data_IF_047962134128
#
_entry.id   IF_047962134128
#
_cell.length_a   1.000
_cell.length_b   1.000
_cell.length_c   1.000
_cell.angle_alpha   90.00
_cell.angle_beta   90.00
_cell.angle_gamma   90.00
#
_symmetry.space_group_name_H-M   'P 1'
#
loop_
_entity.id
_entity.type
_entity.pdbx_description
1 polymer ?
#
# COMPACT_ATOMS: atom_id res chain seq x y z
N UNK A 1 -12.79 7.13 -14.89
CA UNK A 1 -11.64 7.20 -15.36
C UNK A 1 -10.26 6.24 -13.96
N UNK A 2 -11.03 6.32 -13.01
CA UNK A 2 -10.17 5.74 -11.38
C UNK A 2 -10.80 4.20 -11.84
N UNK A 3 -11.81 3.93 -12.40
CA UNK A 3 -11.89 2.44 -12.10
C UNK A 3 -11.00 1.28 -13.59
N UNK A 4 -10.39 2.62 -14.75
CA UNK A 4 -9.85 2.21 -15.83
C UNK A 4 -8.26 2.03 -15.51
N UNK A 5 -8.02 2.89 -14.62
CA UNK A 5 -6.37 2.74 -14.11
C UNK A 5 -6.58 1.78 -13.16
N UNK A 6 -7.23 1.74 -11.95
CA UNK A 6 -7.08 0.87 -11.19
C UNK A 6 -7.20 -0.41 -11.66
N UNK A 7 -8.11 -0.84 -12.72
CA UNK A 7 -7.99 -2.21 -13.68
C UNK A 7 -7.10 -2.18 -13.91
N UNK A 8 -6.20 -1.32 -15.00
CA UNK A 8 -5.36 -1.55 -15.37
C UNK A 8 -3.96 -1.86 -14.89
N UNK A 9 -4.19 -1.03 -13.39
CA UNK A 9 -2.89 -0.91 -12.43
C UNK A 9 -3.34 -2.63 -12.13
N UNK A 10 -4.21 -3.36 -11.72
CA UNK A 10 -4.46 -4.77 -11.61
C UNK A 10 -4.23 -6.09 -12.42
N UNK A 11 -4.37 -5.37 -13.47
CA UNK A 11 -4.01 -6.24 -15.02
C UNK A 11 -2.13 -6.23 -14.64
N UNK A 12 -1.98 -5.15 -15.15
CA UNK A 12 -0.26 -4.82 -14.77
C UNK A 12 0.35 -5.47 -13.19
N UNK A 13 -0.30 -5.46 -12.21
CA UNK A 13 0.43 -6.50 -10.92
C UNK A 13 -0.05 -7.68 -11.37
N UNK A 14 -0.78 -8.47 -12.27
CA UNK A 14 -1.19 -9.99 -11.91
C UNK A 14 -0.86 -10.35 -13.43
N UNK A 15 -0.04 -9.72 -14.47
CA UNK A 15 0.70 -9.90 -14.97
C UNK A 15 2.32 -10.33 -15.09
N UNK A 16 2.68 -10.01 -13.48
CA UNK A 16 3.87 -10.63 -13.31
C UNK A 16 4.23 -11.45 -12.71
N UNK A 17 2.94 -12.50 -12.68
CA UNK A 17 2.47 -13.79 -11.88
C UNK A 17 2.86 -14.86 -13.49
N UNK A 18 2.61 -14.39 -14.55
CA UNK A 18 3.27 -14.97 -15.92
C UNK A 18 4.94 -14.94 -15.75
N UNK A 19 5.25 -14.09 -15.37
CA UNK A 19 7.01 -13.63 -15.35
C UNK A 19 7.63 -14.37 -14.76
N UNK A 20 7.26 -14.38 -13.49
CA UNK A 20 7.50 -15.43 -12.57
C UNK A 20 7.41 -17.02 -12.61
N UNK A 21 6.18 -17.37 -13.64
CA UNK A 21 6.19 -18.75 -14.14
C UNK A 21 6.79 -19.00 -15.39
N UNK A 22 7.57 -17.94 -16.07
CA UNK A 22 8.40 -18.03 -17.83
C UNK A 22 9.64 -17.88 -17.04
N UNK A 23 10.00 -17.39 -16.02
CA UNK A 23 10.93 -17.37 -15.73
C UNK A 23 11.90 -19.01 -14.96
N UNK A 24 10.36 -19.31 -14.19
CA UNK A 24 10.68 -21.11 -13.75
C UNK A 24 10.11 -21.67 -14.80
N UNK A 25 9.93 -21.89 -15.93
CA UNK A 25 9.96 -22.75 -17.23
C UNK A 25 11.21 -22.51 -17.49
N UNK A 26 11.62 -21.42 -17.93
CA UNK A 26 12.80 -21.80 -18.83
C UNK A 26 14.08 -22.19 -18.03
N UNK A 27 13.84 -22.44 -16.93
CA UNK A 27 15.08 -22.67 -16.39
C UNK A 27 15.30 -24.28 -15.88
N UNK A 28 14.48 -25.01 -16.81
CA UNK A 28 14.73 -26.19 -17.53
C UNK A 28 15.11 -26.90 -18.49
N UNK A 29 15.36 -26.11 -19.81
CA UNK A 29 15.72 -26.22 -20.71
C UNK A 29 17.91 -25.71 -21.36
N UNK A 30 18.20 -26.69 -21.14
CA UNK A 30 19.65 -26.36 -21.03
C UNK A 30 20.16 -24.74 -22.43
N UNK A 31 21.26 -23.88 -21.72
CA UNK A 31 21.62 -23.36 -22.81
C UNK A 31 22.68 -22.02 -21.97
N UNK A 32 24.03 -22.09 -22.16
CA UNK A 32 24.99 -20.90 -22.29
C UNK A 32 25.03 -20.31 -20.66
N UNK A 33 26.36 -20.35 -19.88
CA UNK A 33 26.99 -19.86 -19.10
C UNK A 33 27.46 -18.48 -19.34
N UNK A 34 25.87 -17.26 -19.47
CA UNK A 34 26.23 -16.15 -19.38
C UNK A 34 26.26 -15.87 -17.90
N UNK A 35 27.49 -16.08 -17.27
CA UNK A 35 27.49 -15.41 -16.09
C UNK A 35 27.74 -14.01 -15.87
N UNK A 36 27.06 -13.18 -16.45
CA UNK A 36 27.08 -11.78 -16.40
C UNK A 36 27.26 -11.39 -14.55
N UNK A 37 27.96 -10.44 -14.26
CA UNK A 37 28.60 -9.98 -13.18
C UNK A 37 27.27 -9.14 -12.50
N UNK A 38 26.43 -10.06 -12.11
CA UNK A 38 25.26 -9.61 -10.92
C UNK A 38 26.31 -9.30 -9.40
N UNK A 39 26.30 -7.80 -9.77
CA UNK A 39 27.14 -7.18 -8.90
C UNK A 39 26.44 -7.44 -7.71
N UNK A 40 26.51 -8.36 -6.17
CA UNK A 40 25.45 -8.60 -5.31
C UNK A 40 25.06 -7.21 -4.91
N UNK A 41 23.84 -7.30 -4.70
CA UNK A 41 22.95 -5.96 -4.49
C UNK A 41 24.03 -5.29 -2.98
N UNK A 42 24.32 -4.44 -2.66
CA UNK A 42 24.87 -3.48 -1.63
C UNK A 42 23.93 -3.74 -0.22
N UNK A 43 23.91 -4.68 0.85
CA UNK A 43 23.03 -4.20 1.81
C UNK A 43 22.94 -2.84 2.40
N UNK A 44 22.09 -2.18 2.81
CA UNK A 44 22.29 -1.10 3.79
C UNK A 44 20.97 -1.42 4.81
N UNK A 45 21.24 -1.24 5.93
CA UNK A 45 21.13 -0.79 6.93
C UNK A 45 19.99 -0.24 7.42
N UNK A 46 18.50 -0.12 7.17
CA UNK A 46 17.81 1.35 7.48
C UNK A 46 17.38 1.92 8.95
N UNK A 47 17.77 1.06 9.72
CA UNK A 47 17.21 1.04 10.91
C UNK A 47 15.68 1.21 11.10
N UNK A 48 15.16 0.48 11.43
CA UNK A 48 13.65 -0.20 10.77
C UNK A 48 12.53 0.48 11.88
N UNK A 49 13.56 0.40 13.37
CA UNK A 49 12.69 0.51 14.35
C UNK A 49 12.79 1.92 14.47
N UNK A 50 13.84 2.75 14.57
CA UNK A 50 13.86 4.07 14.54
C UNK A 50 12.68 5.27 13.29
N UNK A 51 12.80 4.42 12.50
CA UNK A 51 11.79 5.32 10.77
C UNK A 51 10.49 4.20 11.61
N UNK A 52 9.99 3.43 12.45
CA UNK A 52 8.91 2.96 13.07
C UNK A 52 8.06 4.32 14.05
N UNK A 53 9.18 4.52 14.83
CA UNK A 53 9.06 5.39 16.16
C UNK A 53 8.75 6.63 15.54
N UNK A 54 9.54 6.88 14.47
CA UNK A 54 9.66 8.55 13.83
C UNK A 54 7.94 9.12 13.38
N UNK A 55 7.76 8.02 12.28
CA UNK A 55 6.41 7.54 11.77
C UNK A 55 5.36 7.99 12.96
N UNK A 56 5.19 7.12 13.89
CA UNK A 56 4.63 7.25 15.00
C UNK A 56 4.42 8.69 15.87
N UNK A 57 5.52 8.95 16.22
CA UNK A 57 5.63 10.43 16.61
C UNK A 57 4.84 11.53 15.68
N UNK A 58 5.09 11.06 14.61
CA UNK A 58 4.40 12.39 13.59
C UNK A 58 3.12 11.98 13.58
N UNK A 59 2.79 11.57 13.43
CA UNK A 59 1.17 11.05 13.31
C UNK A 59 0.14 10.77 14.04
N UNK A 60 0.84 9.37 15.15
CA UNK A 60 -0.24 8.61 15.73
C UNK A 60 0.15 8.63 17.40
N UNK A 61 0.72 9.11 17.50
CA UNK A 61 0.96 9.90 19.10
C UNK A 61 0.03 10.33 19.70
N UNK A 62 0.16 10.41 21.17
CA UNK A 62 -1.39 10.98 21.64
C UNK A 62 -0.92 12.73 21.70
N UNK A 63 0.01 13.11 21.56
CA UNK A 63 0.39 14.74 21.10
C UNK A 63 1.63 14.60 19.62
N UNK A 64 0.54 14.62 18.27
CA UNK A 64 1.63 14.54 17.15
C UNK A 64 1.92 15.14 16.69
N UNK A 65 3.65 15.51 16.02
CA UNK A 65 3.71 16.46 15.52
C UNK A 65 3.04 17.25 14.31
N UNK A 66 2.31 16.47 13.94
CA UNK A 66 1.45 17.05 12.75
C UNK A 66 -0.11 16.98 13.49
N UNK A 67 -0.91 17.91 12.93
CA UNK A 67 -2.01 17.73 13.47
C UNK A 67 -3.09 17.44 12.40
N UNK A 68 -4.48 17.29 13.02
CA UNK A 68 -5.40 16.34 11.62
C UNK A 68 -5.58 16.79 10.61
N UNK A 69 -5.44 18.27 10.16
CA UNK A 69 -5.54 18.80 8.62
C UNK A 69 -4.60 18.36 7.71
N UNK A 70 -3.18 18.77 8.64
CA UNK A 70 -1.87 18.09 7.30
C UNK A 70 -2.15 16.28 7.44
N UNK A 71 -2.22 15.84 8.65
CA UNK A 71 -2.43 14.20 8.13
C UNK A 71 -3.48 14.03 7.23
N UNK A 72 -4.57 14.28 7.30
CA UNK A 72 -5.38 14.36 5.95
C UNK A 72 -5.41 14.68 4.59
N UNK A 73 -4.30 16.31 4.71
CA UNK A 73 -3.87 16.51 3.53
C UNK A 73 -2.30 15.32 3.02
N UNK A 74 -1.90 15.20 3.66
CA UNK A 74 -0.38 14.05 3.91
C UNK A 74 -0.72 12.37 3.04
N UNK A 75 -2.20 12.05 4.02
CA UNK A 75 -2.52 10.61 3.80
C UNK A 75 -3.78 10.62 2.56
N UNK A 76 -4.57 11.66 2.39
CA UNK A 76 -5.37 12.05 1.45
C UNK A 76 -6.97 11.59 2.35
N UNK A 77 -7.07 10.96 3.34
CA UNK A 77 -7.95 10.44 4.41
C UNK A 77 -8.04 11.12 5.80
N UNK A 78 -9.10 11.06 6.25
CA UNK A 78 -8.76 11.20 7.98
C UNK A 78 -8.72 9.98 8.37
N UNK A 79 -7.71 10.38 9.71
CA UNK A 79 -7.05 9.44 10.79
C UNK A 79 -7.55 8.24 11.23
N UNK A 80 -9.07 8.39 11.86
CA UNK A 80 -9.97 6.92 11.73
C UNK A 80 -10.09 6.26 10.33
N UNK A 81 -10.33 7.04 9.57
CA UNK A 81 -10.64 6.09 8.35
C UNK A 81 -8.78 5.14 8.56
N UNK A 82 -7.74 5.95 8.21
CA UNK A 82 -6.58 5.17 7.83
C UNK A 82 -6.59 3.37 8.79
N UNK A 83 -6.81 4.46 10.35
CA UNK A 83 -6.22 3.20 11.27
C UNK A 83 -8.14 2.15 11.10
N UNK A 84 -8.63 2.26 10.88
CA UNK A 84 -9.86 1.07 10.52
C UNK A 84 -8.87 0.50 9.07
N UNK A 85 -8.48 1.07 8.58
CA UNK A 85 -8.22 0.31 7.11
C UNK A 85 -6.98 -0.52 7.16
N UNK A 86 -6.03 0.05 8.19
CA UNK A 86 -4.74 -0.71 9.07
C UNK A 86 -4.84 -1.74 9.90
N UNK A 87 -6.08 -1.89 10.56
CA UNK A 87 -6.31 -3.06 11.17
C UNK A 87 -7.33 -4.16 10.46
N UNK A 88 -7.92 -3.84 10.07
CA UNK A 88 -8.37 -4.70 8.73
C UNK A 88 -7.54 -5.52 8.16
N UNK A 89 -6.60 -4.49 7.43
CA UNK A 89 -5.46 -5.17 6.58
C UNK A 89 -4.46 -6.11 7.29
N UNK A 90 -4.46 -5.54 8.61
CA UNK A 90 -3.03 -6.05 9.45
C UNK A 90 -4.02 -7.80 9.87
N UNK A 91 -5.27 -7.79 10.35
CA UNK A 91 -6.15 -9.25 10.60
C UNK A 91 -6.01 -10.03 9.32
N UNK A 92 -6.25 -9.47 8.36
CA UNK A 92 -6.52 -10.45 6.58
C UNK A 92 -5.45 -11.14 6.16
N UNK A 93 -3.85 -9.94 6.45
CA UNK A 93 -2.97 -10.24 5.42
C UNK A 93 -1.85 -10.41 6.23
N UNK A 94 -1.26 -12.00 6.69
CA UNK A 94 -0.35 -12.14 7.71
C UNK A 94 0.65 -11.78 6.81
N UNK A 95 1.31 -10.58 5.97
CA UNK A 95 2.66 -10.41 5.57
C UNK A 95 2.64 -8.83 5.90
N UNK A 96 1.74 -8.71 6.21
CA UNK A 96 2.02 -7.27 7.36
C UNK A 96 2.83 -7.64 8.95
N UNK A 97 1.94 -8.45 9.28
CA UNK A 97 2.49 -8.50 11.05
C UNK A 97 3.83 -8.43 10.82
N UNK A 98 4.35 -7.34 11.76
CA UNK A 98 6.06 -7.76 11.65
C UNK A 98 6.72 -8.64 12.83
N UNK A 99 7.41 -9.24 11.84
CA UNK A 99 8.48 -10.45 12.11
C UNK A 99 9.77 -10.57 12.46
N UNK A 100 10.37 -11.04 12.98
CA UNK A 100 11.70 -11.29 13.84
C UNK A 100 12.46 -11.85 12.45
N UNK A 101 13.68 -11.33 12.15
CA UNK A 101 14.59 -12.04 11.21
C UNK A 101 15.29 -13.19 11.72
N UNK A 102 16.09 -14.46 11.63
CA UNK A 102 16.41 -15.15 12.03
C UNK A 102 17.63 -14.92 12.89
N UNK A 103 18.02 -13.39 12.28
CA UNK A 103 19.14 -13.08 14.08
C UNK A 103 18.70 -12.15 14.85
N UNK A 104 17.02 -12.19 15.31
CA UNK A 104 16.24 -12.06 16.01
C UNK A 104 15.71 -10.47 16.17
N UNK A 105 16.04 -9.58 15.05
CA UNK A 105 16.08 -8.05 15.31
C UNK A 105 14.33 -8.17 14.61
N UNK A 106 14.29 -6.96 14.53
CA UNK A 106 12.67 -6.73 14.45
C UNK A 106 12.72 -6.20 12.67
N UNK A 107 11.57 -6.97 11.94
CA UNK A 107 11.64 -5.77 10.46
C UNK A 107 10.78 -4.86 10.62
N UNK A 108 10.22 -4.54 9.46
CA UNK A 108 9.60 -3.27 8.69
C UNK A 108 8.51 -3.73 9.72
N UNK A 109 7.56 -2.28 10.30
CA UNK A 109 5.97 -2.75 11.12
C UNK A 109 4.98 -2.73 9.95
N UNK A 110 4.06 -3.36 10.43
CA UNK A 110 2.43 -2.82 9.39
C UNK A 110 2.43 -1.47 8.69
N UNK A 111 2.73 -0.36 10.19
CA UNK A 111 2.25 1.04 9.70
C UNK A 111 3.17 1.45 9.11
N UNK A 112 4.34 1.09 9.12
CA UNK A 112 5.41 1.72 7.81
C UNK A 112 4.86 1.11 6.55
N UNK A 113 4.95 -0.34 6.31
CA UNK A 113 4.44 -0.79 4.55
C UNK A 113 3.28 -0.43 4.80
N UNK A 114 1.93 -0.39 5.43
CA UNK A 114 0.61 0.36 4.85
C UNK A 114 0.93 1.89 4.43
N UNK A 115 1.86 2.32 5.19
CA UNK A 115 1.81 4.01 5.21
C UNK A 115 3.01 4.35 3.81
N UNK A 116 3.57 3.57 3.54
CA UNK A 116 4.64 3.18 2.55
C UNK A 116 3.47 2.91 0.72
N UNK A 117 2.73 2.14 1.09
CA UNK A 117 2.15 1.94 -0.24
C UNK A 117 0.80 3.20 -0.50
N UNK A 118 0.47 3.51 0.60
CA UNK A 118 -0.52 4.95 0.52
C UNK A 118 0.00 6.18 0.10
N UNK A 119 0.66 6.39 0.34
CA UNK A 119 1.94 7.32 -0.03
C UNK A 119 1.88 7.40 -1.36
N UNK A 120 2.82 5.95 -2.06
CA UNK A 120 3.03 5.56 -3.11
C UNK A 120 1.75 5.94 -4.01
N UNK A 121 0.55 5.42 -3.68
CA UNK A 121 -1.38 5.38 -3.94
C UNK A 121 -1.27 7.26 -4.13
N UNK A 122 -1.48 7.65 -3.00
CA UNK A 122 -1.68 9.10 -2.80
C UNK A 122 -0.97 10.31 -3.20
N UNK A 123 0.56 9.97 -4.11
CA UNK A 123 1.58 10.39 -4.29
C UNK A 123 1.95 10.51 -5.98
N UNK A 124 1.42 9.37 -6.21
CA UNK A 124 2.18 8.78 -7.61
C UNK A 124 3.77 8.57 -7.56
N UNK A 125 4.59 8.16 -6.02
CA UNK A 125 5.63 8.28 -6.48
C UNK A 125 6.64 7.17 -6.30
N UNK A 126 7.90 6.82 -7.17
CA UNK A 126 8.46 5.88 -6.81
C UNK A 126 8.48 5.11 -5.09
N UNK A 127 9.16 3.86 -6.06
CA UNK A 127 9.57 2.95 -4.12
C UNK A 127 10.76 3.37 -3.51
N UNK A 128 11.41 3.66 -4.01
CA UNK A 128 12.96 4.40 -3.82
C UNK A 128 12.78 5.94 -3.14
N UNK A 129 11.35 6.45 -3.37
CA UNK A 129 11.53 8.17 -2.69
C UNK A 129 11.07 7.37 -1.13
N UNK A 130 10.29 6.55 -0.93
CA UNK A 130 10.27 5.88 0.17
C UNK A 130 11.26 5.88 1.39
N UNK A 131 12.48 5.03 0.81
CA UNK A 131 13.20 5.16 1.78
C UNK A 131 14.10 6.05 2.81
N UNK A 132 13.99 7.18 2.17
CA UNK A 132 14.34 8.53 2.82
C UNK A 132 12.99 8.63 4.13
N UNK A 133 12.27 8.92 3.90
CA UNK A 133 10.82 8.86 4.91
C UNK A 133 10.33 7.72 5.69
N UNK A 134 10.09 6.45 4.82
CA UNK A 134 10.00 5.06 6.19
C UNK A 134 10.91 4.41 6.26
N UNK A 135 11.98 4.73 5.26
CA UNK A 135 13.12 3.63 5.83
C UNK A 135 12.77 2.34 5.17
N UNK A 136 12.07 2.23 4.23
CA UNK A 136 11.79 0.92 3.40
C UNK A 136 12.44 0.74 1.88
N UNK A 137 13.39 -0.26 1.64
CA UNK A 137 14.24 -0.64 0.58
C UNK A 137 12.77 -0.70 -0.47
N UNK A 138 13.21 0.26 -1.70
CA UNK A 138 11.97 0.16 -2.90
C UNK A 138 11.43 -1.14 -3.23
N UNK A 139 12.17 -2.59 -3.39
CA UNK A 139 11.78 -3.89 -3.48
C UNK A 139 10.66 -4.30 -2.38
N UNK A 140 10.87 -4.14 -1.55
CA UNK A 140 9.49 -4.05 -0.38
C UNK A 140 8.88 -3.14 -0.49
N UNK A 141 8.79 -1.61 -0.75
CA UNK A 141 7.59 -1.03 -1.23
C UNK A 141 7.13 -1.51 -1.98
N UNK A 142 7.17 -1.43 -3.00
CA UNK A 142 6.73 -1.79 -4.17
C UNK A 142 5.97 -3.81 -3.99
N UNK A 143 6.60 -4.49 -3.14
CA UNK A 143 6.01 -5.55 -2.56
C UNK A 143 4.67 -5.23 -1.67
N UNK A 144 4.87 -4.37 -0.44
CA UNK A 144 4.08 -3.82 0.34
C UNK A 144 3.10 -2.96 -0.31
N UNK A 145 3.02 -2.42 -1.49
CA UNK A 145 2.17 -1.67 -2.59
C UNK A 145 1.01 -2.92 -2.45
N UNK A 146 1.95 -3.69 -3.61
CA UNK A 146 1.14 -4.91 -4.32
C UNK A 146 0.56 -5.98 -3.49
N UNK A 147 0.78 -6.24 -2.22
CA UNK A 147 0.01 -6.74 -1.47
C UNK A 147 -1.10 -6.11 -0.44
N UNK A 148 -0.68 -4.87 -0.13
CA UNK A 148 -1.43 -3.91 0.15
C UNK A 148 -3.26 -3.32 -0.73
N UNK A 149 -2.98 -3.09 -2.24
CA UNK A 149 -4.10 -3.19 -3.30
C UNK A 149 -4.71 -4.71 -3.37
N UNK A 150 -4.53 -5.84 -3.32
CA UNK A 150 -4.94 -6.91 -3.46
C UNK A 150 -5.74 -7.61 -2.05
N UNK A 151 -5.49 -6.99 -1.20
CA UNK A 151 -5.88 -6.83 0.25
C UNK A 151 -7.41 -6.04 0.46
N UNK A 152 -6.70 -4.45 0.12
CA UNK A 152 -7.97 -3.84 -0.06
C UNK A 152 -9.41 -4.52 -1.09
N UNK A 153 -8.72 -4.29 -2.42
CA UNK A 153 -9.98 -5.12 -3.57
C UNK A 153 -10.33 -6.28 -2.70
N UNK A 154 -9.99 -7.06 -1.96
CA UNK A 154 -10.40 -8.27 -1.28
C UNK A 154 -11.73 -7.94 -0.29
N UNK A 155 -10.76 -6.97 0.80
CA UNK A 155 -12.11 -6.57 1.98
C UNK A 155 -13.18 -5.67 1.86
N UNK A 156 -12.44 -4.56 0.55
CA UNK A 156 -14.06 -3.42 0.52
C UNK A 156 -13.97 -3.78 -0.91
N UNK A 157 -13.72 -4.73 -1.39
CA UNK A 157 -14.95 -4.61 -3.27
C UNK A 157 -16.20 -5.03 -2.30
N UNK A 158 -17.11 -5.74 -1.76
CA UNK A 158 -18.45 -5.65 -1.73
C UNK A 158 -18.90 -4.64 -1.16
N UNK A 159 -18.63 -3.77 -0.13
CA UNK A 159 -18.91 -2.50 0.39
C UNK A 159 -19.04 -1.51 -0.60
N UNK A 160 -17.47 -0.80 -1.29
CA UNK A 160 -16.65 0.12 -1.74
C UNK A 160 -16.54 0.39 -3.39
N UNK A 161 -16.56 -1.03 -3.88
CA UNK A 161 -15.74 -1.09 -5.13
C UNK A 161 -17.52 -1.62 -6.05
N UNK A 162 -18.10 -1.65 -5.70
CA UNK A 162 -19.58 -2.34 -6.39
C UNK A 162 -20.10 -1.25 -7.10
N UNK A 163 -21.08 -1.55 -7.94
CA UNK A 163 -22.10 -0.22 -8.90
C UNK A 163 -22.89 0.17 -7.25
N UNK A 164 -23.07 1.14 -7.61
CA UNK A 164 -23.94 2.20 -6.30
C UNK A 164 -25.65 1.12 -6.78
N UNK A 165 -26.24 0.80 -5.39
CA UNK A 165 -27.38 0.40 -5.23
C UNK A 165 -28.57 1.43 -5.50
N UNK A 166 -29.79 1.16 -5.33
CA UNK A 166 -31.35 2.01 -5.03
C UNK A 166 -30.48 3.03 -3.87
N UNK A 167 -30.44 2.59 -2.90
CA UNK A 167 -30.23 2.99 -1.31
C UNK A 167 -29.00 3.58 -1.05
N UNK A 168 -27.72 3.63 -2.28
CA UNK A 168 -26.62 4.51 -2.43
C UNK A 168 -27.21 5.65 -3.23
N UNK A 169 -27.78 5.44 -4.43
CA UNK A 169 -28.73 6.73 -4.99
C UNK A 169 -28.95 7.62 -4.14
N UNK A 170 -30.21 7.07 -3.61
CA UNK A 170 -31.33 7.94 -2.85
C UNK A 170 -30.59 8.62 -1.47
N UNK A 171 -29.41 7.74 -0.86
CA UNK A 171 -28.61 9.05 -0.29
C UNK A 171 -27.59 10.11 -0.44
N UNK A 172 -27.09 9.27 -1.70
CA UNK A 172 -26.66 10.19 -2.74
C UNK A 172 -27.39 11.90 -2.93
N UNK A 173 -28.63 11.59 -3.25
CA UNK A 173 -29.11 12.67 -3.95
C UNK A 173 -30.41 13.59 -2.70
N UNK A 174 -30.26 12.94 -1.63
CA UNK A 174 -30.51 13.61 -0.19
C UNK A 174 -29.41 14.32 0.10
N UNK A 175 -28.25 14.11 -0.24
CA UNK A 175 -26.92 14.74 0.26
C UNK A 175 -26.68 15.85 -0.40
N UNK A 176 -26.75 15.84 -2.17
CA UNK A 176 -27.09 16.66 -3.17
C UNK A 176 -28.02 17.65 -2.95
N UNK A 177 -29.23 17.73 -2.58
CA UNK A 177 -30.14 18.17 -1.89
C UNK A 177 -29.88 19.23 -0.86
N UNK A 178 -29.37 18.74 0.15
CA UNK A 178 -29.56 19.39 1.28
C UNK A 178 -27.57 20.46 1.12
N UNK A 179 -26.91 19.99 -0.11
CA UNK A 179 -26.15 21.07 -0.89
C UNK A 179 -26.46 21.89 -1.26
N UNK A 180 -27.56 21.78 -2.07
CA UNK A 180 -28.28 23.05 -2.89
C UNK A 180 -28.25 22.37 -4.48
N UNK A 181 -27.99 21.14 -5.07
CA UNK A 181 -27.47 20.30 -6.08
C UNK A 181 -28.76 19.11 -6.09
N UNK A 182 -29.97 19.94 -6.49
CA UNK A 182 -31.09 18.90 -6.59
C UNK A 182 -31.14 17.97 -7.79
N UNK A 183 -31.28 16.63 -7.35
CA UNK A 183 -31.36 15.70 -8.78
C UNK A 183 -29.84 15.40 -9.47
N UNK A 184 -28.84 15.87 -8.86
CA UNK A 184 -27.63 15.50 -9.14
C UNK A 184 -26.93 14.65 -8.46
N UNK A 185 -26.20 13.48 -8.99
CA UNK A 185 -25.49 12.22 -8.65
C UNK A 185 -24.06 12.15 -8.80
#
# INVERSE_FOLDING_TARGET
MARSFFRKLLTYLSSDDELDAVINAEADGESSRHHGNRQRRKFIRRDHIQGHECLFRNYFSENPVYPSNLFRRRFRMSRPLFLRILNEVEAYEPYFVQRRDNAGRLGLSFMQKITASLRMLAYGVSGDFMDEYIRIGESTAMESLKKFCKTIVTIFSDEYLRSPNANDIARLLVVGEQRGFPGML
#
